data_IF_509498952012
#
_entry.id   IF_509498952012
#
_cell.length_a   1.000
_cell.length_b   1.000
_cell.length_c   1.000
_cell.angle_alpha   90.00
_cell.angle_beta   90.00
_cell.angle_gamma   90.00
#
_symmetry.space_group_name_H-M   'P 1'
#
loop_
_entity.id
_entity.type
_entity.pdbx_description
1 polymer ?
#
# COMPACT_ATOMS: atom_id res chain seq x y z
N UNK A 1 -10.50 -10.19 24.77
CA UNK A 1 -9.84 -11.51 23.22
C UNK A 1 -10.29 -10.48 21.84
N UNK A 2 -11.92 -9.79 22.22
CA UNK A 2 -11.87 -9.19 21.06
C UNK A 2 -10.80 -8.11 20.69
N UNK A 3 -10.55 -7.39 21.47
CA UNK A 3 -9.42 -5.98 21.84
C UNK A 3 -8.14 -6.32 20.82
N UNK A 4 -7.81 -7.87 21.62
CA UNK A 4 -6.14 -8.35 20.96
C UNK A 4 -6.52 -8.74 19.45
N UNK A 5 -7.69 -9.09 19.46
CA UNK A 5 -7.51 -9.57 18.07
C UNK A 5 -7.53 -8.31 16.85
N UNK A 6 -8.52 -7.31 17.04
CA UNK A 6 -8.58 -6.43 16.69
C UNK A 6 -7.36 -5.96 16.30
N UNK A 7 -6.10 -5.12 17.50
CA UNK A 7 -4.86 -4.82 17.18
C UNK A 7 -3.90 -5.44 16.59
N UNK A 8 -4.44 -6.73 16.99
CA UNK A 8 -3.01 -7.41 15.71
C UNK A 8 -3.68 -7.40 13.97
N UNK A 9 -4.63 -7.24 13.33
CA UNK A 9 -5.37 -6.86 12.65
C UNK A 9 -4.68 -5.89 11.70
N UNK A 10 -5.04 -4.87 12.90
CA UNK A 10 -4.60 -3.46 12.26
C UNK A 10 -3.06 -3.44 12.27
N UNK A 11 -2.23 -4.43 12.94
CA UNK A 11 -0.65 -3.83 12.95
C UNK A 11 -0.70 -4.59 11.37
N UNK A 12 -1.20 -6.22 11.29
CA UNK A 12 -1.12 -6.62 9.92
C UNK A 12 -1.06 -5.61 8.84
N UNK A 13 -1.88 -5.30 8.98
CA UNK A 13 -2.60 -4.26 7.69
C UNK A 13 -1.59 -3.07 7.68
N UNK A 14 -0.91 -2.38 8.43
CA UNK A 14 -0.36 -1.48 8.64
C UNK A 14 1.72 -2.45 7.99
N UNK A 15 1.70 -3.13 8.73
CA UNK A 15 3.13 -3.80 7.85
C UNK A 15 2.68 -4.13 5.95
N UNK A 16 1.17 -4.65 5.77
CA UNK A 16 1.18 -5.01 4.60
C UNK A 16 1.10 -3.60 3.78
N UNK A 17 0.89 -2.84 4.55
CA UNK A 17 0.61 -1.11 3.86
C UNK A 17 1.79 -0.62 3.29
N UNK A 18 3.09 -0.95 4.30
CA UNK A 18 4.37 -0.40 3.85
C UNK A 18 4.90 -1.00 2.89
N UNK A 19 4.96 -2.63 3.16
CA UNK A 19 5.28 -3.51 2.10
C UNK A 19 4.74 -3.29 0.70
N UNK A 20 3.49 -2.97 0.33
CA UNK A 20 2.56 -2.31 -0.78
C UNK A 20 3.38 -0.99 -1.26
N UNK A 21 3.27 -0.07 -0.44
CA UNK A 21 3.67 0.70 -0.40
C UNK A 21 5.45 0.70 -1.27
N UNK A 22 5.71 0.35 -0.60
CA UNK A 22 7.29 0.29 -1.09
C UNK A 22 7.75 -0.67 -2.23
N UNK A 23 6.22 -1.57 -2.82
CA UNK A 23 6.26 -1.93 -4.32
C UNK A 23 6.01 -0.57 -4.96
N UNK A 24 4.52 -0.16 -4.80
CA UNK A 24 4.36 1.03 -5.59
C UNK A 24 5.62 2.08 -5.62
N UNK A 25 6.00 2.61 -5.15
CA UNK A 25 7.24 3.29 -5.14
C UNK A 25 7.68 2.71 -6.39
N UNK A 26 8.66 1.31 -6.18
CA UNK A 26 9.46 0.43 -6.83
C UNK A 26 8.69 0.79 -8.77
N UNK A 27 7.11 0.04 -9.05
CA UNK A 27 6.80 0.05 -9.77
C UNK A 27 6.88 1.67 -10.54
N UNK A 28 6.72 2.87 -9.45
CA UNK A 28 6.64 4.21 -10.10
C UNK A 28 8.19 4.92 -10.42
N UNK A 29 8.84 3.89 -9.83
CA UNK A 29 10.15 4.56 -10.51
C UNK A 29 10.58 4.04 -11.38
N UNK A 30 10.05 2.64 -11.81
CA UNK A 30 10.08 1.61 -13.30
C UNK A 30 9.64 2.44 -14.56
N UNK A 31 8.46 3.87 -14.18
CA UNK A 31 7.96 4.06 -15.36
C UNK A 31 6.46 3.64 -15.05
N UNK A 32 6.06 3.06 -14.68
CA UNK A 32 4.64 2.22 -14.48
C UNK A 32 3.55 2.96 -14.04
N UNK A 33 2.32 3.37 -14.96
CA UNK A 33 1.21 4.41 -14.45
C UNK A 33 1.20 5.15 -13.53
N UNK A 34 0.24 5.66 -13.07
CA UNK A 34 -0.39 5.36 -11.35
C UNK A 34 -1.56 4.55 -11.47
N UNK A 35 -2.30 4.37 -12.52
CA UNK A 35 -3.62 4.02 -12.64
C UNK A 35 -3.01 1.86 -12.51
N UNK A 36 -2.04 1.98 -13.50
CA UNK A 36 -1.60 0.44 -13.25
C UNK A 36 -1.12 0.25 -12.13
N UNK A 37 -0.72 0.67 -11.88
CA UNK A 37 0.34 0.87 -9.81
C UNK A 37 -0.71 0.46 -8.98
N UNK A 38 -2.15 1.48 -9.22
CA UNK A 38 -3.54 1.61 -8.13
C UNK A 38 -3.96 -0.16 -8.27
N UNK A 39 -4.14 -0.82 -9.39
CA UNK A 39 -4.43 -1.49 -10.38
C UNK A 39 -3.53 -2.88 -9.43
N UNK A 40 -2.47 -2.70 -9.69
CA UNK A 40 -1.25 -3.69 -9.33
C UNK A 40 -1.61 -3.66 -7.30
N UNK A 41 -1.62 -3.09 -6.99
CA UNK A 41 -1.61 -2.77 -5.46
C UNK A 41 -2.56 -3.07 -4.64
N UNK A 42 -3.68 -2.35 -5.59
CA UNK A 42 -5.09 -1.81 -4.72
C UNK A 42 -5.16 -0.97 -3.82
N UNK A 43 -3.88 0.32 -4.21
CA UNK A 43 -4.18 1.22 -3.34
C UNK A 43 -4.55 2.70 -3.85
N UNK A 44 -4.84 3.74 -3.74
CA UNK A 44 -5.73 4.66 -4.54
C UNK A 44 -5.14 5.57 -4.93
N UNK A 45 -5.51 6.04 -6.14
CA UNK A 45 -4.96 7.08 -7.02
C UNK A 45 -3.98 8.20 -6.37
N UNK A 46 -4.75 8.64 -5.28
CA UNK A 46 -4.57 9.75 -4.28
C UNK A 46 -3.04 9.22 -3.53
N UNK A 47 -3.42 7.76 -2.66
CA UNK A 47 -1.84 7.32 -2.33
C UNK A 47 -1.22 7.35 -3.25
N UNK A 48 -0.92 6.53 -4.27
CA UNK A 48 0.33 6.62 -5.23
C UNK A 48 0.68 8.03 -5.69
N UNK A 49 0.19 9.29 -5.73
CA UNK A 49 0.49 10.18 -6.14
C UNK A 49 1.14 10.92 -4.88
N UNK A 50 1.24 10.44 -4.09
CA UNK A 50 1.57 11.04 -2.58
C UNK A 50 2.52 10.32 -2.34
N UNK A 51 3.21 9.12 -3.16
CA UNK A 51 4.46 8.77 -2.68
C UNK A 51 5.53 9.29 -3.38
N UNK A 52 6.78 9.39 -3.10
CA UNK A 52 7.74 10.19 -3.55
C UNK A 52 8.45 9.50 -4.55
#
# INVERSE_FOLDING_TARGET
KEGIEKGRKEGRKEGRKEGILSVARNLRSGGMSVEAIAAATGLSIEEIEQLD
#
